data_IF_879645196611
#
_entry.id   IF_879645196611
#
_cell.length_a   1.000
_cell.length_b   1.000
_cell.length_c   1.000
_cell.angle_alpha   90.00
_cell.angle_beta   90.00
_cell.angle_gamma   90.00
#
_symmetry.space_group_name_H-M   'P 1'
#
loop_
_entity.id
_entity.type
_entity.pdbx_description
1 polymer ?
#
# COMPACT_ATOMS: atom_id res chain seq x y z
N UNK A 1 -0.69 -14.19 22.31
CA UNK A 1 -1.39 -12.75 22.33
C UNK A 1 -0.28 -12.05 21.88
N UNK A 2 -1.15 -11.00 20.88
CA UNK A 2 -0.60 -9.86 20.68
C UNK A 2 0.12 -8.97 21.88
N UNK A 3 1.44 -8.24 21.22
CA UNK A 3 1.48 -7.72 22.58
C UNK A 3 1.13 -5.85 22.20
N UNK A 4 1.17 -5.10 23.12
CA UNK A 4 0.58 -3.54 23.42
C UNK A 4 0.95 -3.15 22.07
N UNK A 5 2.54 -3.47 21.85
CA UNK A 5 3.61 -2.02 20.76
C UNK A 5 3.03 -2.77 19.55
N UNK A 6 2.81 -4.17 18.99
CA UNK A 6 2.42 -4.91 18.06
C UNK A 6 0.96 -4.51 17.44
N UNK A 7 0.10 -4.37 18.47
CA UNK A 7 -1.03 -4.18 18.08
C UNK A 7 -1.00 -2.10 17.89
N UNK A 8 -0.27 -1.71 18.63
CA UNK A 8 -0.10 -0.02 18.33
C UNK A 8 0.25 -0.11 16.34
N UNK A 9 1.15 -0.85 16.18
CA UNK A 9 2.04 -0.91 15.11
C UNK A 9 1.43 -0.77 13.91
N UNK A 10 0.51 -2.41 14.04
CA UNK A 10 -0.62 -2.36 13.45
C UNK A 10 -1.58 -1.23 13.10
N UNK A 11 -2.27 -0.82 13.91
CA UNK A 11 -3.50 -0.15 13.58
C UNK A 11 -2.40 1.40 13.21
N UNK A 12 -1.77 1.67 13.44
CA UNK A 12 -0.92 2.91 12.83
C UNK A 12 -0.53 2.44 11.06
N UNK A 13 -0.05 0.88 10.76
CA UNK A 13 -0.09 0.58 9.42
C UNK A 13 -1.51 0.90 9.06
N UNK A 14 -2.66 0.68 9.54
CA UNK A 14 -3.75 0.59 9.13
C UNK A 14 -4.52 2.05 8.66
N UNK A 15 -4.18 2.70 9.46
CA UNK A 15 -4.81 4.03 9.48
C UNK A 15 -3.69 4.43 8.38
N UNK A 16 -2.10 4.17 8.33
CA UNK A 16 -1.33 4.92 6.96
C UNK A 16 -1.67 4.09 5.60
N UNK A 17 -2.10 2.97 5.66
CA UNK A 17 -2.29 2.07 4.05
C UNK A 17 -3.74 2.98 4.42
N UNK A 18 -5.19 3.26 4.58
CA UNK A 18 -6.41 3.76 4.41
C UNK A 18 -5.58 5.45 3.99
N UNK A 19 -5.29 5.74 4.76
CA UNK A 19 -4.91 7.40 4.17
C UNK A 19 -4.22 7.35 2.68
N UNK A 20 -3.19 6.12 2.89
CA UNK A 20 -2.61 6.26 1.52
C UNK A 20 -3.46 6.03 0.18
N UNK A 21 -4.59 5.21 0.61
CA UNK A 21 -5.49 4.77 -0.38
C UNK A 21 -6.08 6.32 -1.05
N UNK A 22 -6.64 6.85 0.17
CA UNK A 22 -7.34 8.47 -0.06
C UNK A 22 -6.13 9.09 -0.97
N UNK A 23 -5.33 9.66 -0.67
CA UNK A 23 -4.46 10.44 -1.05
C UNK A 23 -4.26 9.87 -2.50
N UNK A 24 -4.15 8.26 -2.59
CA UNK A 24 -3.52 8.05 -4.21
C UNK A 24 -4.64 7.97 -5.06
N UNK A 25 -6.04 8.10 -4.38
CA UNK A 25 -7.12 8.14 -5.13
C UNK A 25 -7.03 10.08 -5.53
N UNK A 26 -6.75 10.59 -4.72
CA UNK A 26 -6.75 12.47 -4.58
C UNK A 26 -6.07 12.34 -5.87
N UNK A 27 -4.55 12.33 -6.03
CA UNK A 27 -4.02 12.58 -6.61
C UNK A 27 -4.12 11.34 -8.49
N UNK A 28 -5.00 10.86 -7.97
CA UNK A 28 -5.65 10.31 -9.68
C UNK A 28 -6.16 11.48 -10.24
N UNK A 29 -7.66 12.02 -9.59
CA UNK A 29 -8.43 12.98 -9.96
C UNK A 29 -7.17 14.60 -10.17
N UNK A 30 -6.46 14.22 -9.40
CA UNK A 30 -5.64 15.87 -9.54
C UNK A 30 -4.99 15.80 -10.38
N UNK A 31 -3.91 14.98 -11.10
CA UNK A 31 -2.49 14.60 -11.31
C UNK A 31 -2.70 13.83 -12.79
N UNK A 32 -2.98 12.45 -12.18
CA UNK A 32 -2.78 11.44 -13.33
C UNK A 32 -3.70 11.75 -14.08
N UNK A 33 -5.09 11.22 -13.95
CA UNK A 33 -5.81 11.18 -14.73
C UNK A 33 -6.11 12.55 -15.78
N UNK A 34 -5.36 13.71 -15.74
CA UNK A 34 -5.73 14.54 -16.12
C UNK A 34 -4.48 14.59 -17.42
N UNK A 35 -3.16 14.24 -16.83
CA UNK A 35 -1.97 13.65 -17.68
C UNK A 35 -2.08 12.29 -18.89
N UNK A 36 -2.46 11.74 -18.49
CA UNK A 36 -3.46 10.54 -18.93
C UNK A 36 -4.33 11.14 -20.30
N UNK A 37 -5.03 11.67 -19.93
CA UNK A 37 -6.07 12.47 -20.98
C UNK A 37 -5.21 12.84 -21.95
N UNK A 38 -3.83 13.66 -21.42
CA UNK A 38 -3.02 14.38 -22.94
C UNK A 38 -2.48 13.34 -23.79
N UNK A 39 -2.65 12.00 -23.44
CA UNK A 39 -2.04 10.72 -24.28
C UNK A 39 -3.00 10.32 -25.53
N UNK A 40 -4.33 11.07 -25.09
CA UNK A 40 -5.54 10.47 -25.99
C UNK A 40 -6.54 9.65 -25.52
N UNK A 41 -7.75 9.36 -25.29
CA UNK A 41 -9.33 8.75 -25.22
C UNK A 41 -9.14 7.41 -25.80
N UNK A 42 -8.26 6.94 -26.82
CA UNK A 42 -7.88 5.73 -27.31
C UNK A 42 -6.94 5.14 -27.12
N UNK A 43 -5.88 6.05 -26.72
CA UNK A 43 -4.58 5.32 -26.41
C UNK A 43 -4.66 3.83 -25.46
N UNK A 44 -4.31 2.74 -25.68
CA UNK A 44 -4.62 1.58 -24.56
C UNK A 44 -3.86 1.73 -23.99
N UNK A 45 -2.27 2.59 -23.66
CA UNK A 45 -1.62 2.40 -22.51
C UNK A 45 -2.15 3.21 -21.59
N UNK A 46 -2.58 4.35 -21.65
CA UNK A 46 -3.41 5.82 -21.24
C UNK A 46 -4.29 5.01 -20.31
N UNK A 47 -5.46 4.18 -20.71
CA UNK A 47 -6.45 3.25 -20.40
C UNK A 47 -5.95 2.16 -19.49
N UNK A 48 -4.66 1.72 -20.08
CA UNK A 48 -4.36 0.50 -18.79
C UNK A 48 -3.72 1.31 -17.48
N UNK A 49 -3.02 2.14 -17.91
CA UNK A 49 -2.42 2.94 -16.34
C UNK A 49 -3.58 3.53 -15.94
N UNK A 50 -4.74 4.22 -16.42
CA UNK A 50 -5.72 4.66 -15.72
C UNK A 50 -6.28 3.86 -14.50
N UNK A 51 -6.60 2.50 -15.44
CA UNK A 51 -7.35 1.15 -15.02
C UNK A 51 -6.76 0.50 -13.38
N UNK A 52 -5.24 0.65 -13.90
CA UNK A 52 -4.28 -0.06 -13.12
C UNK A 52 -4.10 0.87 -11.47
N UNK A 53 -4.24 2.42 -12.10
CA UNK A 53 -3.89 3.17 -10.82
C UNK A 53 -5.10 3.33 -9.84
N UNK A 54 -6.40 2.67 -10.66
CA UNK A 54 -7.78 2.57 -9.51
C UNK A 54 -7.56 1.34 -8.85
N UNK A 55 -7.03 0.30 -9.23
CA UNK A 55 -6.64 -1.11 -8.73
C UNK A 55 -6.21 -1.02 -7.93
N UNK A 56 -5.30 -0.12 -7.76
CA UNK A 56 -3.88 0.16 -6.64
C UNK A 56 -4.39 0.24 -5.24
N UNK A 57 -5.64 1.03 -5.48
CA UNK A 57 -5.86 1.10 -4.37
C UNK A 57 -6.54 -0.25 -3.12
N UNK A 58 -7.00 -0.63 -3.90
CA UNK A 58 -7.99 -2.23 -3.54
C UNK A 58 -6.70 -2.89 -2.54
N UNK A 59 -5.11 -3.16 -3.04
CA UNK A 59 -3.94 -3.77 -2.25
C UNK A 59 -3.74 -2.71 -0.55
N UNK A 60 -3.83 -0.85 -0.62
CA UNK A 60 -4.08 -0.78 0.20
C UNK A 60 -5.11 -0.97 1.45
N UNK A 61 -6.71 -0.83 0.98
CA UNK A 61 -7.77 -1.22 1.80
C UNK A 61 -8.12 -2.35 2.15
N UNK A 62 -6.97 -3.75 1.67
CA UNK A 62 -7.22 -4.73 1.64
C UNK A 62 -5.75 -4.89 3.08
N UNK A 63 -5.20 -4.54 2.59
CA UNK A 63 -3.82 -4.14 3.97
C UNK A 63 -4.41 -3.62 5.06
N UNK A 64 -5.25 -2.28 4.93
CA UNK A 64 -5.38 -1.49 6.05
C UNK A 64 -6.49 -2.57 7.05
N UNK A 65 -7.61 -3.85 6.21
CA UNK A 65 -8.58 -5.01 6.95
C UNK A 65 -8.06 -5.82 7.84
N UNK A 66 -6.45 -6.34 6.86
CA UNK A 66 -5.63 -7.50 7.72
C UNK A 66 -4.80 -6.60 8.86
N UNK A 67 -4.16 -5.71 8.54
CA UNK A 67 -4.09 -5.31 9.87
C UNK A 67 -4.74 -4.67 11.09
N UNK A 68 -5.73 -4.15 11.06
CA UNK A 68 -7.34 -4.10 11.76
C UNK A 68 -7.10 -5.79 12.33
N UNK A 69 -7.24 -6.93 11.82
CA UNK A 69 -8.09 -8.13 11.88
C UNK A 69 -6.34 -8.66 13.10
N UNK A 70 -4.97 -8.41 12.44
CA UNK A 70 -3.94 -8.92 13.08
C UNK A 70 -3.76 -8.43 14.03
N UNK A 71 -4.08 -7.45 14.57
CA UNK A 71 -3.92 -6.32 16.07
C UNK A 71 -4.81 -7.16 16.72
N UNK A 72 -5.55 -7.73 16.73
CA UNK A 72 -6.88 -8.18 17.45
C UNK A 72 -6.08 -9.67 17.53
N UNK A 73 -5.54 -10.42 16.32
CA UNK A 73 -5.82 -11.55 16.51
C UNK A 73 -4.15 -12.05 16.14
N UNK A 74 -2.95 -11.62 15.72
CA UNK A 74 -2.04 -11.36 15.59
C UNK A 74 -1.64 -12.25 13.85
N UNK A 75 -0.81 -12.52 13.65
CA UNK A 75 -0.36 -13.02 11.77
C UNK A 75 0.34 -14.52 12.25
N UNK A 76 -0.84 -15.02 12.57
CA UNK A 76 -0.36 -16.20 13.08
C UNK A 76 -0.16 -17.77 12.21
N UNK A 77 -1.28 -17.90 10.90
CA UNK A 77 -1.47 -18.94 10.37
C UNK A 77 -0.82 -18.21 9.17
N UNK A 78 -0.52 -19.44 7.60
CA UNK A 78 0.27 -19.40 7.17
C UNK A 78 0.09 -18.58 5.50
N UNK A 79 -1.12 -18.36 5.77
CA UNK A 79 -1.94 -17.19 4.62
C UNK A 79 -1.89 -16.13 5.18
N UNK A 80 -1.95 -16.01 6.16
CA UNK A 80 -1.55 -14.12 6.95
C UNK A 80 -0.08 -13.90 6.42
N UNK A 81 0.76 -14.82 6.77
CA UNK A 81 1.90 -14.84 6.86
C UNK A 81 2.53 -15.05 4.95
N UNK A 82 2.02 -15.60 4.18
CA UNK A 82 1.68 -15.27 2.88
C UNK A 82 1.90 -14.24 2.32
N UNK A 83 0.53 -13.51 2.67
CA UNK A 83 0.27 -12.18 2.35
C UNK A 83 0.77 -11.40 2.89
N UNK A 84 1.40 -11.08 3.99
CA UNK A 84 2.02 -9.62 4.34
C UNK A 84 3.32 -10.07 3.78
N UNK A 85 4.13 -11.46 4.02
CA UNK A 85 5.68 -11.09 3.06
C UNK A 85 5.00 -10.95 1.66
N UNK A 86 4.50 -11.41 0.74
CA UNK A 86 4.18 -11.33 -0.54
C UNK A 86 3.50 -9.62 -0.80
N UNK A 87 3.21 -8.89 -0.15
CA UNK A 87 2.48 -7.71 0.02
C UNK A 87 3.25 -6.95 0.24
N UNK A 88 4.19 -6.86 1.53
CA UNK A 88 5.50 -6.23 1.83
C UNK A 88 6.17 -6.15 0.93
N UNK A 89 7.13 -7.45 0.60
CA UNK A 89 8.10 -7.09 -0.62
C UNK A 89 7.89 -6.79 -1.98
N UNK A 90 6.67 -7.09 -2.11
CA UNK A 90 5.86 -5.88 -3.31
C UNK A 90 5.94 -4.42 -3.30
N UNK A 91 5.74 -4.19 -1.96
CA UNK A 91 5.64 -2.56 -1.76
C UNK A 91 6.96 -2.53 -1.91
N UNK A 92 8.01 -2.67 -0.94
CA UNK A 92 9.44 -2.58 -0.87
C UNK A 92 9.91 -2.20 -2.54
N UNK A 93 9.48 -3.41 -3.56
CA UNK A 93 10.07 -2.92 -4.85
C UNK A 93 9.21 -2.30 -5.58
N UNK A 94 8.54 -1.67 -5.49
CA UNK A 94 7.75 -0.72 -5.77
C UNK A 94 8.15 0.82 -5.51
N UNK A 95 8.79 0.85 -4.31
CA UNK A 95 9.39 1.80 -3.89
C UNK A 95 10.68 2.15 -4.21
N UNK A 96 11.90 1.04 -4.53
CA UNK A 96 12.67 0.82 -5.75
C UNK A 96 12.39 1.44 -6.72
N UNK A 97 11.31 0.90 -7.15
CA UNK A 97 10.79 1.78 -8.81
C UNK A 97 10.58 3.00 -8.98
N UNK A 98 10.33 3.56 -7.74
CA UNK A 98 10.01 4.92 -7.43
C UNK A 98 11.19 5.76 -7.26
N UNK A 99 12.18 5.20 -6.72
CA UNK A 99 13.86 5.70 -6.19
C UNK A 99 14.59 5.94 -7.66
N UNK A 100 14.28 4.40 -8.31
CA UNK A 100 14.84 4.67 -9.95
C UNK A 100 14.14 5.99 -10.73
N UNK A 101 13.24 6.53 -10.24
CA UNK A 101 12.48 6.87 -11.39
C UNK A 101 12.48 8.76 -10.90
N UNK A 102 13.14 8.86 -9.74
CA UNK A 102 13.71 10.11 -9.10
C UNK A 102 12.46 10.63 -7.97
N UNK A 103 11.20 10.02 -8.23
CA UNK A 103 10.57 10.11 -7.87
C UNK A 103 10.23 9.36 -6.02
N UNK A 104 10.31 10.14 -5.06
CA UNK A 104 10.54 10.21 -3.86
C UNK A 104 9.49 9.95 -2.59
N UNK A 105 8.49 10.25 -3.05
CA UNK A 105 7.13 10.38 -2.07
C UNK A 105 6.24 9.58 -1.90
N UNK A 106 6.10 8.49 -2.53
CA UNK A 106 5.36 7.26 -2.65
C UNK A 106 6.17 6.44 -1.72
N UNK A 107 7.72 6.30 -1.48
CA UNK A 107 8.66 5.24 -1.00
C UNK A 107 8.08 5.65 0.52
N UNK A 108 7.74 6.90 1.40
CA UNK A 108 7.16 7.02 2.14
C UNK A 108 6.47 5.65 2.87
N UNK A 109 5.08 5.46 1.82
CA UNK A 109 4.09 4.92 2.48
C UNK A 109 4.41 3.36 1.81
N UNK A 110 5.00 3.03 0.58
CA UNK A 110 5.66 2.12 0.08
C UNK A 110 6.62 1.07 1.45
N UNK A 111 7.65 1.93 1.78
CA UNK A 111 8.33 1.15 2.79
C UNK A 111 8.24 1.30 4.28
N UNK A 112 7.53 2.34 4.48
CA UNK A 112 6.91 2.74 5.77
C UNK A 112 6.13 1.98 6.43
N UNK A 113 4.71 1.54 6.04
CA UNK A 113 3.52 0.41 6.20
C UNK A 113 3.94 -0.90 6.24
N UNK A 114 4.58 -1.54 5.41
CA UNK A 114 5.90 -2.34 5.48
C UNK A 114 6.60 -2.70 6.57
N UNK A 115 7.38 -1.71 6.93
CA UNK A 115 8.11 -1.96 8.07
C UNK A 115 7.46 -1.87 9.00
N UNK A 116 6.24 -1.03 9.26
CA UNK A 116 5.13 -1.16 11.23
C UNK A 116 4.41 -2.41 10.88
N UNK A 117 4.20 -3.10 9.35
CA UNK A 117 3.70 -4.76 9.92
C UNK A 117 4.69 -5.57 10.37
N UNK A 118 6.26 -5.44 9.77
CA UNK A 118 7.25 -6.56 9.83
C UNK A 118 7.80 -6.51 11.50
N UNK A 119 8.11 -4.67 11.59
CA UNK A 119 8.13 -4.98 13.11
C UNK A 119 7.34 -5.06 14.29
N UNK A 120 6.16 -5.13 14.03
CA UNK A 120 4.83 -5.93 14.87
C UNK A 120 4.97 -7.42 15.01
N UNK A 121 5.76 -7.91 14.68
CA UNK A 121 6.40 -9.66 14.59
C UNK A 121 7.49 -9.71 15.31
N UNK A 122 8.51 -8.31 15.96
CA UNK A 122 9.59 -9.07 16.72
C UNK A 122 9.07 -8.11 17.90
N UNK A 123 7.92 -7.50 18.01
CA UNK A 123 7.68 -6.89 19.41
C UNK A 123 5.92 -7.48 19.66
#
# INVERSE_FOLDING_TARGET
>A
MVSSLARTLLYVAAAASSTTALGHTKMGYDLVFPALKKLGIQDKGAISARIGWLEVNQGFVILSIFCLKWAQFGITDVYDKAFAGFYCACQFYFGWCYLKAGIKEPVIPLWGIPTLVGLSQLV
#
